data_IF_050799668054
#
_entry.id   IF_050799668054
#
_cell.length_a   1.000
_cell.length_b   1.000
_cell.length_c   1.000
_cell.angle_alpha   90.00
_cell.angle_beta   90.00
_cell.angle_gamma   90.00
#
_symmetry.space_group_name_H-M   'P 1'
#
loop_
_entity.id
_entity.type
_entity.pdbx_description
1 polymer ?
#
# COMPACT_ATOMS: atom_id res chain seq x y z
N UNK A 1 -21.34 13.22 1.18
CA UNK A 1 -21.08 12.08 0.64
C UNK A 1 -19.83 11.94 0.19
N UNK A 2 -18.90 11.94 1.50
CA UNK A 2 -16.93 11.71 1.33
C UNK A 2 -16.91 10.55 0.04
N UNK A 3 -16.07 11.51 -0.99
CA UNK A 3 -15.39 10.09 -1.84
C UNK A 3 -14.49 9.64 -1.72
N UNK A 4 -13.82 9.64 0.12
CA UNK A 4 -12.86 8.68 1.04
C UNK A 4 -13.74 7.67 0.90
N UNK A 5 -14.83 7.28 0.85
CA UNK A 5 -15.56 5.74 1.44
C UNK A 5 -15.60 5.01 0.93
N UNK A 6 -15.63 5.09 -0.73
CA UNK A 6 -15.64 4.35 -1.86
C UNK A 6 -15.22 3.21 -1.72
N UNK A 7 -13.18 3.23 -2.00
CA UNK A 7 -12.11 3.01 -2.64
C UNK A 7 -11.93 1.87 -0.79
N UNK A 8 -12.09 1.00 -1.35
CA UNK A 8 -11.14 -0.08 0.00
C UNK A 8 -9.37 -0.15 -0.58
N UNK A 9 -9.19 1.14 0.66
CA UNK A 9 -7.22 1.59 0.71
C UNK A 9 -6.50 0.19 1.24
N UNK A 10 -7.56 -0.33 2.03
CA UNK A 10 -6.92 -1.47 2.81
C UNK A 10 -6.86 -2.98 1.89
N UNK A 11 -7.81 -3.12 0.96
CA UNK A 11 -7.17 -4.17 0.00
C UNK A 11 -6.88 -3.77 -0.95
N UNK A 12 -6.85 -2.37 -1.60
CA UNK A 12 -5.62 -2.03 -2.84
C UNK A 12 -3.69 -2.38 -2.24
N UNK A 13 -3.87 -1.59 -1.17
CA UNK A 13 -2.19 -1.78 -0.24
C UNK A 13 -2.14 -3.08 0.03
N UNK A 14 -3.06 -3.88 0.39
CA UNK A 14 -3.05 -5.03 0.70
C UNK A 14 -2.79 -6.29 -0.61
N UNK A 15 -3.16 -5.95 -1.84
CA UNK A 15 -2.94 -6.50 -2.76
C UNK A 15 -1.89 -6.33 -3.72
N UNK A 16 -1.49 -5.09 -3.59
CA UNK A 16 -0.58 -4.71 -4.42
C UNK A 16 0.78 -4.85 -3.60
N UNK A 17 0.86 -5.33 -2.34
CA UNK A 17 2.09 -5.79 -1.34
C UNK A 17 1.78 -6.67 -1.16
N UNK A 18 1.27 -7.58 -1.05
CA UNK A 18 0.62 -8.71 -0.08
C UNK A 18 1.80 -9.89 -0.31
N UNK A 19 2.21 -10.49 0.72
CA UNK A 19 3.52 -11.18 1.27
C UNK A 19 3.52 -12.35 0.24
N UNK A 20 5.16 -12.90 -0.05
CA UNK A 20 5.80 -13.77 0.08
C UNK A 20 6.95 -13.53 -0.49
N UNK A 21 8.03 -13.13 0.47
CA UNK A 21 9.63 -13.32 -0.08
C UNK A 21 9.97 -12.54 -1.28
N UNK A 22 9.21 -12.52 -1.74
CA UNK A 22 9.57 -11.59 -3.04
C UNK A 22 9.83 -9.91 -2.88
N UNK A 23 10.61 -9.50 -3.71
CA UNK A 23 10.94 -7.89 -3.49
C UNK A 23 9.82 -6.79 -3.88
N UNK A 24 8.91 -7.27 -5.02
CA UNK A 24 7.91 -6.56 -5.22
C UNK A 24 6.52 -7.48 -5.63
N UNK A 25 5.74 -7.37 -5.85
CA UNK A 25 4.55 -7.56 -6.58
C UNK A 25 4.99 -8.85 -7.66
N UNK A 26 4.91 -9.66 -6.76
CA UNK A 26 5.18 -11.26 -7.34
C UNK A 26 4.49 -11.85 -7.74
N UNK A 27 2.79 -11.32 -8.16
CA UNK A 27 2.23 -11.53 -9.30
C UNK A 27 2.54 -10.09 -10.20
N UNK A 28 1.84 -10.05 -11.33
CA UNK A 28 1.55 -8.89 -12.56
C UNK A 28 0.11 -8.55 -11.43
N UNK A 29 -0.95 -9.37 -11.22
CA UNK A 29 -1.68 -8.09 -10.37
C UNK A 29 -1.50 -7.49 -9.37
N UNK A 30 -0.66 -7.99 -8.40
CA UNK A 30 -0.03 -7.34 -7.84
C UNK A 30 0.34 -5.53 -8.44
N UNK A 31 1.26 -5.64 -8.83
CA UNK A 31 1.85 -4.32 -9.61
C UNK A 31 0.76 -3.54 -10.15
N UNK A 32 -0.49 -4.13 -10.60
CA UNK A 32 -1.23 -3.61 -11.24
C UNK A 32 -2.25 -2.74 -10.05
N UNK A 33 -2.19 -3.43 -8.71
CA UNK A 33 -3.22 -3.02 -7.62
C UNK A 33 -2.49 -1.97 -6.94
N UNK A 34 -0.84 -2.47 -6.62
CA UNK A 34 0.01 -1.20 -6.85
C UNK A 34 0.18 0.27 -7.67
N UNK A 35 -0.05 -0.03 -8.60
CA UNK A 35 0.04 1.36 -9.31
C UNK A 35 -1.78 1.71 -9.66
N UNK A 36 -2.54 1.27 -9.27
CA UNK A 36 -3.81 1.65 -9.14
C UNK A 36 -4.29 2.51 -7.80
N UNK A 37 -3.59 2.14 -6.58
CA UNK A 37 -3.65 2.48 -5.51
C UNK A 37 -2.56 3.84 -5.96
N UNK A 38 -1.46 3.59 -6.68
CA UNK A 38 -0.82 5.07 -6.70
C UNK A 38 -2.02 6.50 -7.76
N UNK A 39 -2.52 5.86 -8.15
CA UNK A 39 -3.27 6.61 -9.15
C UNK A 39 -4.37 6.75 -8.74
N UNK A 40 -4.98 6.77 -7.87
CA UNK A 40 -5.93 6.80 -6.84
C UNK A 40 -5.79 7.25 -5.50
N UNK A 41 -4.71 7.22 -4.75
CA UNK A 41 -3.53 8.21 -3.94
C UNK A 41 -3.63 9.14 -3.81
N UNK A 42 -3.16 9.53 -5.35
CA UNK A 42 -2.77 10.87 -6.03
C UNK A 42 -4.04 12.08 -6.45
N UNK A 43 -4.88 11.47 -6.59
CA UNK A 43 -5.95 12.14 -7.35
C UNK A 43 -7.10 12.73 -5.90
N UNK A 44 -6.69 11.74 -4.59
CA UNK A 44 -7.44 11.97 -3.31
C UNK A 44 -6.33 12.88 -2.76
N UNK A 45 -5.15 13.42 -3.24
CA UNK A 45 -4.57 14.28 -2.26
C UNK A 45 -3.52 13.48 -1.27
N UNK A 46 -3.27 12.03 -1.20
CA UNK A 46 -2.68 11.22 -0.60
C UNK A 46 -0.95 11.41 -0.59
N UNK A 47 -0.10 11.27 0.81
CA UNK A 47 1.18 11.78 0.97
C UNK A 47 1.94 10.00 1.17
N UNK A 48 2.90 10.00 1.13
CA UNK A 48 4.07 8.75 1.65
C UNK A 48 3.02 8.38 2.68
N UNK A 49 3.02 9.30 3.42
CA UNK A 49 2.77 9.04 4.99
C UNK A 49 1.42 8.52 5.35
N UNK A 50 0.24 8.58 4.38
CA UNK A 50 -0.84 8.04 4.14
C UNK A 50 -1.08 6.97 3.67
N UNK A 51 -0.03 6.55 2.69
CA UNK A 51 0.15 5.23 1.92
C UNK A 51 1.00 4.11 3.61
N UNK A 52 1.98 5.29 4.71
CA UNK A 52 2.21 3.99 5.58
C UNK A 52 1.08 3.83 6.12
N UNK A 53 0.60 4.69 6.91
CA UNK A 53 -0.82 4.03 7.32
C UNK A 53 -2.25 3.01 7.20
N UNK A 54 -2.24 3.25 5.47
CA UNK A 54 -2.93 1.89 5.12
C UNK A 54 -2.15 1.31 5.51
N UNK A 55 -1.20 0.65 5.13
CA UNK A 55 -0.05 -0.38 4.92
C UNK A 55 -0.10 -0.89 6.63
N UNK A 56 0.24 -0.32 7.25
CA UNK A 56 0.01 -0.85 9.08
C UNK A 56 -1.21 -1.03 9.13
N UNK A 57 -2.44 -0.43 8.85
CA UNK A 57 -3.59 -0.85 9.09
C UNK A 57 -3.94 -2.43 8.46
N UNK A 58 -3.43 -2.87 7.35
CA UNK A 58 -3.75 -3.74 6.45
C UNK A 58 -3.01 -5.35 7.39
N UNK A 59 -1.71 -4.46 7.72
CA UNK A 59 -0.67 -5.44 8.45
C UNK A 59 -1.34 -5.86 9.94
N UNK A 60 -2.07 -4.80 10.47
CA UNK A 60 -2.84 -5.52 11.83
C UNK A 60 -3.83 -6.54 11.43
N UNK A 61 -4.55 -6.32 10.42
CA UNK A 61 -5.68 -7.38 9.91
C UNK A 61 -4.79 -8.76 9.87
N UNK A 62 -4.21 -8.77 9.20
CA UNK A 62 -3.52 -10.27 8.63
C UNK A 62 -2.44 -10.75 9.72
N UNK A 63 -3.95 -10.91 10.72
CA UNK A 63 -3.12 -11.83 12.18
C UNK A 63 -2.52 -13.09 11.34
N UNK A 64 -1.32 -13.74 12.22
CA UNK A 64 -0.65 -15.16 12.07
C UNK A 64 0.20 -15.02 10.95
N UNK A 65 0.57 -14.04 10.45
CA UNK A 65 1.32 -14.30 8.88
C UNK A 65 2.38 -14.03 9.65
N UNK A 66 3.62 -14.51 9.37
CA UNK A 66 4.81 -14.14 9.61
C UNK A 66 5.67 -13.08 9.01
N UNK A 67 5.26 -12.01 9.82
CA UNK A 67 6.07 -10.78 8.85
C UNK A 67 6.90 -10.09 9.78
N UNK A 68 7.70 -8.90 8.75
CA UNK A 68 8.81 -7.81 9.36
C UNK A 68 7.95 -6.82 9.52
N UNK A 69 7.28 -6.11 10.38
CA UNK A 69 6.21 -4.48 9.95
C UNK A 69 7.25 -3.70 9.29
N UNK A 70 8.45 -3.13 10.16
CA UNK A 70 9.25 -2.46 9.70
C UNK A 70 10.18 -2.93 7.90
N UNK A 71 10.07 -4.07 7.71
CA UNK A 71 10.39 -4.41 6.26
C UNK A 71 9.25 -4.16 5.22
N UNK A 72 8.04 -4.18 5.49
CA UNK A 72 6.97 -3.73 4.83
C UNK A 72 6.53 -2.42 4.36
N UNK A 73 7.03 -1.84 5.83
CA UNK A 73 6.88 -0.28 5.81
C UNK A 73 7.99 0.19 4.80
N UNK A 74 9.41 -0.09 5.07
CA UNK A 74 10.16 0.77 4.05
C UNK A 74 9.93 0.22 2.52
N UNK A 75 9.43 -0.99 2.48
CA UNK A 75 8.93 -1.45 0.68
C UNK A 75 8.02 -0.49 0.14
N UNK A 76 6.78 -0.20 1.08
CA UNK A 76 5.84 0.80 0.86
C UNK A 76 6.29 2.03 0.56
N UNK A 77 7.36 2.73 1.55
CA UNK A 77 8.02 3.91 1.16
C UNK A 77 8.89 3.50 -0.09
N UNK A 78 10.48 3.31 -0.18
CA UNK A 78 10.57 2.69 -1.29
C UNK A 78 10.17 3.09 -2.47
N UNK A 79 8.23 2.14 -2.94
CA UNK A 79 7.67 2.11 -3.63
C UNK A 79 7.07 3.58 -3.72
N UNK A 80 6.33 4.35 -3.21
CA UNK A 80 6.25 5.82 -3.16
C UNK A 80 6.68 6.55 -3.38
N UNK A 81 7.70 6.64 -2.70
CA UNK A 81 8.98 7.18 -3.00
C UNK A 81 8.82 8.31 -4.59
N UNK A 82 9.12 9.47 -4.80
CA UNK A 82 9.05 10.00 -5.96
C UNK A 82 7.71 9.53 -6.84
N UNK A 83 6.45 9.40 -6.24
CA UNK A 83 5.32 8.70 -6.42
C UNK A 83 3.95 9.31 -6.16
N UNK A 84 4.30 9.71 -4.68
CA UNK A 84 3.66 10.56 -3.87
C UNK A 84 4.61 11.94 -2.90
N UNK A 85 3.96 12.81 -2.83
CA UNK A 85 4.37 13.42 -2.15
C UNK A 85 5.00 13.03 -0.57
N UNK A 86 6.21 13.67 -0.58
CA UNK A 86 6.93 12.75 0.91
C UNK A 86 6.52 13.53 2.13
N UNK A 87 4.96 13.95 2.19
CA UNK A 87 4.56 14.61 3.47
C UNK A 87 5.33 16.31 3.22
#
# INVERSE_FOLDING_TARGET
>A
MDTKNSVDWIKLIGGGFSMMTAPFAVHPHDRNRANEYVKKARAHGFTVADAVGHAKHYLQSAKGWPYNEDEQIQRVKTFMAGKLPSS
#
